data_IF_569378688581
#
_entry.id   IF_569378688581
#
_cell.length_a   1.000
_cell.length_b   1.000
_cell.length_c   1.000
_cell.angle_alpha   90.00
_cell.angle_beta   90.00
_cell.angle_gamma   90.00
#
_symmetry.space_group_name_H-M   'P 1'
#
loop_
_entity.id
_entity.type
_entity.pdbx_description
1 polymer ?
#
# COMPACT_ATOMS: atom_id res chain seq x y z
N UNK A 1 -2.61 14.53 15.41
CA UNK A 1 -1.49 12.89 15.53
C UNK A 1 -0.19 13.51 16.27
N UNK A 2 0.51 12.87 16.98
CA UNK A 2 1.40 12.90 17.90
C UNK A 2 2.98 12.60 16.40
N UNK A 3 3.51 13.30 16.54
CA UNK A 3 4.74 12.81 15.62
C UNK A 3 5.13 11.52 15.45
N UNK A 4 5.39 10.76 16.65
CA UNK A 4 5.51 9.06 16.67
C UNK A 4 4.76 8.34 15.88
N UNK A 5 3.52 8.58 15.74
CA UNK A 5 2.07 8.03 15.50
C UNK A 5 2.38 8.57 13.58
N UNK A 6 2.44 9.85 13.34
CA UNK A 6 3.07 10.02 11.88
C UNK A 6 3.79 9.24 11.39
N UNK A 7 4.70 9.12 11.81
CA UNK A 7 6.31 8.17 11.19
C UNK A 7 5.37 6.89 11.21
N UNK A 8 4.71 6.53 12.26
CA UNK A 8 4.35 5.11 12.00
C UNK A 8 3.06 4.99 11.31
N UNK A 9 2.00 6.14 10.61
CA UNK A 9 1.25 5.77 9.50
C UNK A 9 2.11 6.07 8.11
N UNK A 10 3.06 6.85 8.16
CA UNK A 10 3.56 7.05 6.56
C UNK A 10 4.58 6.24 6.68
N UNK A 11 4.90 4.97 7.22
CA UNK A 11 5.81 3.71 7.08
C UNK A 11 4.98 2.70 7.08
N UNK A 12 3.36 2.98 7.63
CA UNK A 12 2.47 1.75 6.88
C UNK A 12 1.86 1.98 5.65
N UNK A 13 1.53 3.30 5.11
CA UNK A 13 1.77 3.45 3.88
C UNK A 13 2.56 3.14 2.67
N UNK A 14 3.73 3.70 3.27
CA UNK A 14 5.12 3.49 2.66
C UNK A 14 4.90 1.85 2.03
N UNK A 15 5.09 0.95 2.95
CA UNK A 15 5.09 -0.58 3.03
C UNK A 15 4.33 -0.92 2.07
N UNK A 16 2.47 -0.59 2.38
CA UNK A 16 1.55 -0.76 1.46
C UNK A 16 1.73 -1.04 0.01
N UNK A 17 2.06 0.63 -0.56
CA UNK A 17 2.39 0.81 -1.98
C UNK A 17 3.40 0.02 -2.73
N UNK A 18 5.21 -0.19 -1.37
CA UNK A 18 5.77 -1.09 -2.33
C UNK A 18 4.95 -2.78 -2.34
N UNK A 19 4.24 -3.13 -1.35
CA UNK A 19 4.04 -4.79 -1.15
C UNK A 19 3.19 -4.62 -2.60
N UNK A 20 2.07 -3.86 -2.95
CA UNK A 20 1.99 -3.77 -4.17
C UNK A 20 2.55 -3.89 -5.33
N UNK A 21 3.61 -3.09 -5.37
CA UNK A 21 4.55 -2.65 -6.56
C UNK A 21 5.49 -4.57 -6.93
N UNK A 22 5.55 -5.27 -5.61
CA UNK A 22 6.42 -6.48 -5.10
C UNK A 22 5.49 -7.33 -5.97
N UNK A 23 4.21 -7.31 -5.44
CA UNK A 23 3.05 -8.74 -6.62
C UNK A 23 2.68 -7.78 -7.62
N UNK A 24 2.58 -6.75 -8.12
CA UNK A 24 2.70 -6.69 -9.64
C UNK A 24 4.02 -7.08 -10.14
N UNK A 25 5.53 -6.87 -10.10
CA UNK A 25 6.34 -7.24 -10.55
C UNK A 25 6.38 -8.91 -10.55
N UNK A 26 5.84 -9.52 -9.40
CA UNK A 26 5.92 -10.93 -9.39
C UNK A 26 4.51 -11.42 -10.73
N UNK A 27 3.63 -10.56 -10.87
CA UNK A 27 2.80 -11.18 -11.44
C UNK A 27 3.35 -11.02 -13.46
N UNK A 28 4.49 -10.00 -13.36
CA UNK A 28 4.55 -9.63 -14.51
C UNK A 28 3.30 -8.66 -15.39
N UNK A 29 2.73 -7.87 -14.45
CA UNK A 29 1.34 -7.58 -14.95
C UNK A 29 1.03 -6.18 -13.71
N UNK A 30 1.39 -4.93 -14.71
CA UNK A 30 1.14 -3.68 -14.27
C UNK A 30 -0.46 -3.35 -13.32
N UNK A 31 -0.98 -3.42 -13.77
CA UNK A 31 -2.18 -3.60 -13.60
C UNK A 31 -2.79 -4.45 -12.23
N UNK A 32 -1.72 -5.63 -11.57
CA UNK A 32 -1.96 -5.72 -10.52
C UNK A 32 -1.78 -4.63 -9.57
N UNK A 33 -0.92 -3.84 -9.47
CA UNK A 33 -0.65 -2.81 -8.36
C UNK A 33 -1.83 -1.89 -8.34
N UNK A 34 -2.55 -1.23 -9.48
CA UNK A 34 -3.74 -1.01 -9.14
C UNK A 34 -5.34 -1.32 -8.50
N UNK A 35 -5.49 -2.83 -8.92
CA UNK A 35 -6.46 -3.95 -8.09
C UNK A 35 -5.90 -3.69 -6.90
N UNK A 36 -4.16 -3.61 -6.14
CA UNK A 36 -3.76 -3.99 -4.82
C UNK A 36 -4.23 -3.20 -4.01
N UNK A 37 -4.19 -2.05 -5.10
CA UNK A 37 -4.73 -0.89 -4.29
C UNK A 37 -5.84 -0.44 -3.99
N UNK A 38 -7.00 -0.64 -4.90
CA UNK A 38 -8.40 -0.64 -4.84
C UNK A 38 -8.34 -1.89 -3.81
N UNK A 39 -8.12 -3.01 -2.98
CA UNK A 39 -8.25 -3.95 -2.44
C UNK A 39 -7.62 -3.22 -1.23
N UNK A 40 -6.79 -2.56 -0.84
CA UNK A 40 -6.06 -2.05 0.41
C UNK A 40 -6.96 -1.03 0.76
N UNK A 41 -7.93 -0.05 -0.13
CA UNK A 41 -8.67 0.94 0.26
C UNK A 41 -10.17 0.32 0.99
N UNK A 42 -10.33 -0.81 0.20
CA UNK A 42 -11.62 -1.48 0.43
C UNK A 42 -11.65 -2.16 1.66
N UNK A 43 -9.93 -2.43 2.15
CA UNK A 43 -9.76 -3.18 3.57
C UNK A 43 -9.74 -1.89 4.73
N UNK A 44 -9.51 -0.79 4.50
CA UNK A 44 -9.46 0.25 5.35
C UNK A 44 -8.10 0.50 5.60
N UNK A 45 -6.60 -0.55 4.90
CA UNK A 45 -5.71 -0.46 5.21
C UNK A 45 -5.02 1.11 4.30
N UNK A 46 -5.70 1.94 3.37
CA UNK A 46 -5.09 2.90 2.60
C UNK A 46 -6.64 4.09 2.58
N UNK A 47 -6.25 5.47 2.70
CA UNK A 47 -7.05 6.16 2.92
C UNK A 47 -7.94 6.17 1.49
#
# INVERSE_FOLDING_TARGET
MAPAAVKSWAFAVFSAVEGAQLVARGCDDVAVFDRTLEAYRAAGLLP
#
